data_IF_351171622703
#
_entry.id   IF_351171622703
#
_cell.length_a   1.000
_cell.length_b   1.000
_cell.length_c   1.000
_cell.angle_alpha   90.00
_cell.angle_beta   90.00
_cell.angle_gamma   90.00
#
_symmetry.space_group_name_H-M   'P 1'
#
loop_
_entity.id
_entity.type
_entity.pdbx_description
1 polymer ?
#
# COMPACT_ATOMS: atom_id res chain seq x y z
N UNK A 1 -68.87 13.84 -12.91
CA UNK A 1 -67.37 14.12 -14.17
C UNK A 1 -66.64 15.04 -14.17
N UNK A 2 -65.62 15.39 -13.94
CA UNK A 2 -64.98 16.89 -14.33
C UNK A 2 -63.80 15.97 -14.47
N UNK A 3 -63.11 16.44 -15.80
CA UNK A 3 -62.05 16.33 -16.68
C UNK A 3 -61.35 17.39 -16.72
N UNK A 4 -60.31 17.80 -15.27
CA UNK A 4 -59.39 18.96 -15.86
C UNK A 4 -58.54 19.31 -16.86
N UNK A 5 -58.13 20.60 -17.19
CA UNK A 5 -57.10 21.76 -17.57
C UNK A 5 -55.75 20.37 -17.62
N UNK A 6 -55.29 20.74 -18.81
CA UNK A 6 -53.88 20.16 -19.05
C UNK A 6 -53.00 21.71 -19.23
N UNK A 7 -52.25 21.61 -18.02
CA UNK A 7 -51.21 22.75 -18.12
C UNK A 7 -49.91 22.10 -18.08
N UNK A 8 -48.93 22.78 -19.02
CA UNK A 8 -47.55 22.66 -19.62
C UNK A 8 -47.22 23.25 -18.32
N UNK A 9 -45.62 22.45 -17.59
CA UNK A 9 -45.21 23.30 -16.58
C UNK A 9 -43.67 23.12 -17.59
N UNK A 10 -42.92 23.94 -17.47
CA UNK A 10 -41.78 24.28 -18.17
C UNK A 10 -41.00 23.32 -17.20
N UNK A 11 -39.47 23.30 -18.59
CA UNK A 11 -38.07 22.79 -18.12
C UNK A 11 -37.71 23.78 -17.16
N UNK A 12 -36.95 23.80 -16.29
CA UNK A 12 -35.92 24.54 -15.75
C UNK A 12 -34.62 24.07 -16.17
N UNK A 13 -34.11 24.34 -16.77
CA UNK A 13 -32.56 23.67 -16.78
C UNK A 13 -31.49 24.33 -15.43
N UNK A 14 -31.13 23.53 -14.52
CA UNK A 14 -29.92 23.93 -13.68
C UNK A 14 -29.09 23.40 -14.53
N UNK A 15 -28.34 25.05 -14.86
CA UNK A 15 -26.61 25.34 -15.48
C UNK A 15 -25.87 24.57 -14.20
N UNK A 16 -25.80 23.21 -14.12
CA UNK A 16 -24.72 22.64 -13.49
C UNK A 16 -23.51 23.10 -13.75
N UNK A 17 -22.63 24.25 -13.06
CA UNK A 17 -21.79 25.15 -13.35
C UNK A 17 -20.47 23.81 -13.35
N UNK A 18 -20.06 23.52 -14.56
CA UNK A 18 -18.80 22.94 -14.99
C UNK A 18 -17.10 23.35 -14.02
N UNK A 19 -17.48 23.13 -12.97
CA UNK A 19 -15.96 23.26 -12.39
C UNK A 19 -15.01 22.67 -12.71
N UNK A 20 -14.30 23.58 -13.43
CA UNK A 20 -13.06 22.83 -14.36
C UNK A 20 -11.95 22.34 -13.31
N UNK A 21 -11.78 21.60 -12.91
CA UNK A 21 -10.81 20.68 -12.08
C UNK A 21 -9.67 20.70 -13.19
N UNK A 22 -9.03 21.80 -13.34
CA UNK A 22 -7.77 21.74 -13.98
C UNK A 22 -6.96 20.73 -12.66
N UNK A 23 -6.64 19.65 -13.19
CA UNK A 23 -5.74 19.21 -12.66
C UNK A 23 -4.17 19.48 -13.35
N UNK A 24 -3.79 20.03 -12.85
CA UNK A 24 -2.50 20.80 -12.72
C UNK A 24 -1.58 19.79 -11.96
N UNK A 25 -1.62 18.59 -12.90
CA UNK A 25 -0.16 18.11 -12.67
C UNK A 25 0.71 18.76 -11.85
N UNK A 26 0.89 18.67 -10.53
CA UNK A 26 2.10 19.88 -10.34
C UNK A 26 3.25 19.26 -9.99
N UNK A 27 4.06 19.72 -11.29
CA UNK A 27 5.70 19.20 -11.18
C UNK A 27 6.13 19.53 -9.85
N UNK A 28 6.58 18.34 -9.33
CA UNK A 28 7.33 19.54 -7.82
C UNK A 28 6.45 19.05 -6.45
N UNK A 29 5.55 18.39 -6.37
CA UNK A 29 4.97 17.71 -5.15
C UNK A 29 5.98 16.99 -4.31
N UNK A 30 6.75 17.87 -3.20
CA UNK A 30 7.81 16.81 -2.64
C UNK A 30 7.36 15.83 -2.04
N UNK A 31 5.81 15.80 -1.66
CA UNK A 31 5.43 14.26 -1.08
C UNK A 31 5.65 12.98 -2.09
N UNK A 32 5.89 13.36 -3.52
CA UNK A 32 6.19 12.41 -4.24
C UNK A 32 7.17 11.22 -4.50
N UNK A 33 8.73 12.03 -4.10
CA UNK A 33 9.74 11.61 -3.94
C UNK A 33 9.99 11.21 -2.24
N UNK A 34 9.33 11.87 -1.56
CA UNK A 34 9.82 11.50 0.04
C UNK A 34 8.88 10.32 0.21
N UNK A 35 7.59 9.99 -0.52
CA UNK A 35 6.58 8.86 -0.20
C UNK A 35 7.34 7.57 -0.60
N UNK A 36 7.87 7.95 -2.22
CA UNK A 36 8.63 6.90 -2.41
C UNK A 36 10.01 6.58 -1.92
N UNK A 37 10.73 7.50 -1.60
CA UNK A 37 11.78 7.03 -0.61
C UNK A 37 11.96 6.05 0.44
N UNK A 38 10.13 6.66 1.31
CA UNK A 38 9.65 5.80 2.12
C UNK A 38 9.30 4.24 2.02
N UNK A 39 8.94 4.23 0.70
CA UNK A 39 8.34 3.09 0.19
C UNK A 39 8.92 2.23 -0.25
N UNK A 40 10.05 2.43 -0.76
CA UNK A 40 11.26 1.74 -1.14
C UNK A 40 12.03 1.61 0.09
N UNK A 41 12.81 2.10 0.89
CA UNK A 41 13.21 2.01 2.62
C UNK A 41 12.46 0.74 2.89
N UNK A 42 11.03 0.59 3.33
CA UNK A 42 10.68 0.26 3.87
C UNK A 42 10.19 -1.43 3.07
N UNK A 43 10.02 -1.59 2.04
CA UNK A 43 10.17 -2.96 1.32
C UNK A 43 11.62 -3.19 1.33
N UNK A 44 12.48 -2.36 1.47
CA UNK A 44 13.64 -2.84 1.25
C UNK A 44 14.82 -3.32 2.60
N UNK A 45 13.59 -3.45 3.50
CA UNK A 45 13.57 -3.82 4.98
C UNK A 45 13.70 -5.35 4.35
N UNK A 46 12.61 -5.63 3.74
CA UNK A 46 12.46 -7.38 3.59
C UNK A 46 13.49 -7.74 2.76
N UNK A 47 13.89 -7.37 2.03
CA UNK A 47 15.21 -7.48 1.34
C UNK A 47 16.46 -7.98 2.11
N UNK A 48 16.66 -7.07 3.15
CA UNK A 48 17.63 -7.44 4.15
C UNK A 48 17.41 -8.46 4.93
N UNK A 49 15.92 -8.76 5.21
CA UNK A 49 15.37 -10.09 6.17
C UNK A 49 15.88 -11.06 5.46
N UNK A 50 15.53 -11.10 3.77
CA UNK A 50 15.59 -12.33 2.96
C UNK A 50 17.14 -12.85 2.77
N UNK A 51 18.03 -11.84 3.03
CA UNK A 51 19.68 -11.33 2.32
C UNK A 51 20.24 -11.79 3.84
N UNK A 52 20.13 -11.39 4.82
CA UNK A 52 21.13 -11.41 6.08
C UNK A 52 20.57 -12.55 7.08
N UNK A 53 19.30 -12.73 6.97
CA UNK A 53 18.81 -13.12 8.18
C UNK A 53 18.10 -14.56 8.34
N UNK A 54 17.57 -15.00 6.65
CA UNK A 54 16.93 -16.45 6.02
C UNK A 54 18.19 -16.55 5.59
N UNK A 55 17.95 -18.16 6.19
CA UNK A 55 19.07 -19.36 5.28
C UNK A 55 18.53 -20.66 4.40
N UNK A 56 17.08 -20.47 5.06
CA UNK A 56 16.52 -22.02 3.61
C UNK A 56 15.14 -21.37 3.18
N UNK A 57 14.35 -21.92 2.47
CA UNK A 57 13.06 -21.73 2.16
C UNK A 57 11.86 -22.21 3.03
N UNK A 58 11.98 -22.98 4.30
CA UNK A 58 11.20 -23.57 4.89
C UNK A 58 10.97 -22.95 5.83
N UNK A 59 11.66 -21.85 6.31
CA UNK A 59 11.63 -20.23 7.51
C UNK A 59 10.52 -19.88 6.69
N UNK A 60 10.58 -19.16 5.67
CA UNK A 60 8.97 -18.57 5.25
C UNK A 60 7.85 -19.35 5.45
N UNK A 61 7.74 -20.52 5.89
CA UNK A 61 6.58 -20.97 5.94
C UNK A 61 6.25 -21.64 7.09
N UNK A 62 6.97 -21.24 7.97
CA UNK A 62 7.15 -21.45 9.97
C UNK A 62 6.33 -21.08 9.82
N UNK A 63 4.95 -21.89 11.13
CA UNK A 63 3.47 -21.21 11.06
C UNK A 63 4.44 -20.30 12.61
N UNK A 64 3.36 -19.09 13.00
CA UNK A 64 3.69 -19.07 14.06
C UNK A 64 2.78 -19.42 15.21
N UNK A 65 3.57 -19.80 16.64
CA UNK A 65 2.88 -19.87 17.75
C UNK A 65 2.00 -18.90 18.33
N UNK A 66 2.21 -17.90 18.26
CA UNK A 66 1.32 -16.48 18.76
C UNK A 66 0.63 -15.94 17.66
N UNK A 67 0.61 -16.61 16.41
CA UNK A 67 -0.23 -15.79 15.42
C UNK A 67 -0.79 -17.36 14.52
N UNK A 68 -1.60 -17.55 14.65
CA UNK A 68 -2.47 -18.69 14.34
C UNK A 68 -2.52 -18.53 12.46
N UNK A 69 -2.20 -19.20 11.96
CA UNK A 69 -1.84 -19.45 10.23
C UNK A 69 -0.88 -18.49 9.73
N UNK A 70 -0.25 -17.49 10.10
CA UNK A 70 0.84 -16.45 10.55
C UNK A 70 2.30 -17.26 10.20
N UNK A 71 2.80 -16.94 8.59
CA UNK A 71 3.99 -17.10 8.50
C UNK A 71 5.22 -16.31 8.07
N UNK A 72 6.11 -16.23 7.58
CA UNK A 72 7.41 -14.58 7.22
C UNK A 72 6.53 -14.41 5.83
N UNK A 73 6.34 -15.96 5.02
CA UNK A 73 6.46 -15.90 3.78
C UNK A 73 4.85 -15.04 3.21
N UNK A 74 4.03 -15.12 4.04
CA UNK A 74 2.50 -14.63 3.98
C UNK A 74 2.55 -13.59 4.30
N UNK A 75 2.88 -12.97 5.33
CA UNK A 75 3.16 -11.44 5.37
C UNK A 75 3.89 -10.92 4.58
N UNK A 76 5.10 -10.83 3.91
CA UNK A 76 5.57 -10.50 2.83
C UNK A 76 5.20 -10.22 1.80
N UNK A 77 4.46 -11.23 0.96
CA UNK A 77 3.37 -11.21 -0.12
C UNK A 77 2.18 -10.41 0.32
N UNK A 78 1.66 -10.66 1.37
CA UNK A 78 0.36 -9.59 1.63
C UNK A 78 0.29 -8.31 1.64
N UNK A 79 1.56 -7.53 2.20
CA UNK A 79 2.00 -6.44 2.44
C UNK A 79 2.54 -5.48 1.24
N UNK A 80 3.21 -6.41 0.14
CA UNK A 80 4.14 -6.17 -1.16
C UNK A 80 2.37 -6.09 -2.04
N UNK A 81 1.36 -7.05 -2.11
CA UNK A 81 0.42 -6.72 -3.24
C UNK A 81 -0.20 -5.62 -2.76
N UNK A 82 -0.07 -5.16 -1.58
CA UNK A 82 -1.05 -3.49 -1.43
C UNK A 82 -0.36 -2.87 -2.78
N UNK A 83 1.02 -2.42 -2.42
CA UNK A 83 2.02 -1.91 -3.52
C UNK A 83 1.42 -2.22 -4.93
N UNK A 84 1.40 -3.49 -5.52
CA UNK A 84 1.15 -4.08 -6.94
C UNK A 84 -0.21 -3.55 -6.94
N UNK A 85 -1.24 -3.91 -6.23
CA UNK A 85 -2.89 -3.65 -6.27
C UNK A 85 -2.71 -1.19 -7.05
N UNK A 86 -2.32 -1.29 -6.21
CA UNK A 86 -1.76 0.54 -6.04
C UNK A 86 -1.46 0.91 -7.67
N UNK A 87 -0.27 0.17 -7.83
CA UNK A 87 0.31 0.79 -8.85
C UNK A 87 -0.53 -0.08 -10.11
N UNK A 88 -1.20 -1.10 -10.28
CA UNK A 88 -2.09 -1.87 -11.13
C UNK A 88 -3.24 -0.55 -11.47
N UNK A 89 -3.22 -0.11 -10.31
CA UNK A 89 -4.40 1.15 -10.38
C UNK A 89 -3.75 2.29 -11.45
N UNK A 90 -2.76 2.69 -10.87
CA UNK A 90 -2.45 3.92 -10.95
C UNK A 90 -2.06 3.63 -12.57
N UNK A 91 -1.85 2.71 -13.06
CA UNK A 91 -1.28 2.60 -14.44
C UNK A 91 -2.97 2.00 -15.45
N UNK A 92 -3.68 2.12 -14.76
CA UNK A 92 -4.94 1.82 -15.18
C UNK A 92 -5.53 3.16 -15.66
N UNK A 93 -7.09 3.16 -16.76
CA UNK A 93 -7.11 4.40 -17.07
C UNK A 93 -8.04 4.86 -16.26
N UNK A 94 -8.76 6.42 -16.23
CA UNK A 94 -9.20 6.89 -15.60
C UNK A 94 -10.91 6.36 -15.88
N UNK A 95 -11.75 6.38 -15.31
CA UNK A 95 -11.76 6.46 -13.51
C UNK A 95 -11.52 5.29 -12.87
N UNK A 96 -10.27 5.51 -12.01
CA UNK A 96 -9.47 4.05 -11.25
C UNK A 96 -10.07 4.20 -10.22
N UNK A 97 -10.39 2.81 -10.31
CA UNK A 97 -10.76 1.53 -8.74
C UNK A 97 -10.00 0.83 -8.20
N UNK A 98 -9.76 1.44 -6.89
CA UNK A 98 -8.75 0.28 -6.62
C UNK A 98 -9.55 -0.64 -5.46
N UNK A 99 -9.16 -1.79 -5.14
CA UNK A 99 -9.77 -2.82 -4.11
C UNK A 99 -8.15 -3.53 -3.85
N UNK A 100 -8.09 -3.64 -2.48
CA UNK A 100 -6.69 -4.48 -1.97
C UNK A 100 -7.58 -6.29 -1.51
N UNK A 101 -8.74 -5.96 -1.60
CA UNK A 101 -9.38 -7.43 -1.55
C UNK A 101 -8.70 -8.38 -2.99
N UNK A 102 -8.59 -7.86 -4.07
CA UNK A 102 -7.84 -8.43 -4.90
C UNK A 102 -6.90 -9.32 -4.91
N UNK A 103 -7.52 -10.71 -4.96
CA UNK A 103 -6.26 -11.87 -4.59
C UNK A 103 -5.59 -12.04 -5.86
N UNK A 104 -4.43 -11.79 -5.51
CA UNK A 104 -3.02 -12.28 -6.46
C UNK A 104 -2.95 -13.55 -6.02
N UNK A 105 -3.03 -14.50 -7.38
CA UNK A 105 -2.68 -16.25 -7.37
C UNK A 105 -1.30 -16.28 -7.67
N UNK A 106 -0.64 -17.47 -7.26
CA UNK A 106 0.64 -18.13 -7.61
C UNK A 106 1.81 -17.06 -7.23
N UNK A 107 2.16 -17.13 -5.94
CA UNK A 107 2.73 -16.44 -5.07
C UNK A 107 4.16 -17.17 -4.80
N UNK A 108 5.02 -17.77 -5.79
CA UNK A 108 6.61 -17.89 -5.52
C UNK A 108 7.08 -17.79 -4.09
N UNK A 109 6.98 -16.53 -3.92
CA UNK A 109 7.56 -15.73 -2.88
C UNK A 109 6.73 -16.01 -1.18
N UNK A 110 5.56 -16.97 -1.22
CA UNK A 110 5.54 -17.44 0.16
C UNK A 110 6.18 -18.02 0.52
N UNK A 111 7.05 -19.12 -0.48
CA UNK A 111 7.76 -20.45 -0.19
C UNK A 111 8.99 -20.83 -0.75
N UNK A 112 9.69 -19.37 -1.34
CA UNK A 112 10.57 -19.22 -2.16
C UNK A 112 11.59 -18.21 -1.68
N UNK A 113 12.86 -18.02 -1.37
CA UNK A 113 13.49 -17.18 -0.69
C UNK A 113 13.90 -15.96 -2.11
N UNK A 114 14.34 -16.72 -3.10
CA UNK A 114 14.74 -16.51 -4.56
C UNK A 114 13.32 -15.56 -5.00
N UNK A 115 12.33 -16.54 -4.79
CA UNK A 115 10.62 -16.07 -5.47
C UNK A 115 10.34 -14.61 -4.46
N UNK A 116 10.60 -14.58 -3.05
CA UNK A 116 10.51 -13.23 -2.41
C UNK A 116 11.37 -12.39 -2.49
N UNK A 117 12.66 -12.39 -3.17
CA UNK A 117 13.63 -11.45 -3.59
C UNK A 117 13.22 -11.19 -5.37
N UNK A 118 13.07 -11.58 -5.77
CA UNK A 118 12.55 -11.45 -7.05
C UNK A 118 11.36 -10.25 -7.44
N UNK A 119 10.13 -10.54 -6.32
CA UNK A 119 9.29 -9.72 -6.18
C UNK A 119 8.93 -8.67 -5.76
N UNK A 120 9.78 -8.14 -4.59
CA UNK A 120 10.28 -7.21 -4.00
C UNK A 120 11.48 -6.37 -4.69
N UNK A 121 12.17 -6.71 -5.26
CA UNK A 121 12.89 -6.07 -6.50
C UNK A 121 12.12 -5.31 -7.76
N UNK A 122 11.02 -6.25 -8.21
CA UNK A 122 10.21 -5.86 -9.01
C UNK A 122 9.02 -5.10 -8.44
N UNK A 123 9.19 -5.07 -7.40
CA UNK A 123 8.11 -3.86 -7.04
C UNK A 123 8.81 -2.66 -6.72
N UNK A 124 9.84 -2.62 -6.08
CA UNK A 124 10.62 -1.37 -5.85
C UNK A 124 10.81 -0.64 -7.54
N UNK A 125 11.74 -1.53 -8.26
CA UNK A 125 11.38 -0.97 -9.47
C UNK A 125 10.33 -0.14 -10.19
N UNK A 126 9.43 -1.07 -10.35
CA UNK A 126 7.83 -0.52 -10.70
C UNK A 126 7.48 1.10 -9.46
N UNK A 127 7.44 1.16 -8.78
CA UNK A 127 7.27 2.27 -7.93
C UNK A 127 8.62 3.07 -8.21
N UNK A 128 9.63 3.10 -8.78
CA UNK A 128 10.67 3.89 -9.12
C UNK A 128 10.27 4.28 -10.49
N UNK A 129 9.42 3.53 -10.97
CA UNK A 129 9.09 4.16 -12.48
C UNK A 129 7.85 4.90 -12.77
N UNK A 130 6.95 3.76 -11.73
CA UNK A 130 5.73 4.82 -12.11
C UNK A 130 5.02 5.86 -10.80
N UNK A 131 5.50 5.91 -9.44
CA UNK A 131 5.39 7.11 -8.76
C UNK A 131 5.41 8.57 -9.07
N UNK A 132 6.73 8.86 -10.15
CA UNK A 132 7.61 10.02 -9.86
C UNK A 132 6.25 10.69 -11.01
N UNK A 133 5.64 9.65 -12.06
CA UNK A 133 4.53 9.98 -12.92
C UNK A 133 3.61 10.48 -12.16
N UNK A 134 2.75 9.98 -11.13
CA UNK A 134 1.84 10.28 -10.30
C UNK A 134 1.05 11.50 -9.87
N UNK A 135 -0.09 11.95 -10.10
CA UNK A 135 -0.73 12.98 -9.61
C UNK A 135 -1.03 12.47 -7.78
N UNK A 136 -0.90 13.18 -6.91
CA UNK A 136 -0.73 12.42 -5.47
C UNK A 136 -2.04 13.15 -5.37
N UNK A 137 -2.75 14.29 -5.86
CA UNK A 137 -4.17 14.97 -5.61
C UNK A 137 -5.15 13.94 -6.37
N UNK A 138 -5.10 13.03 -7.14
CA UNK A 138 -6.06 12.82 -7.65
C UNK A 138 -6.99 11.54 -6.94
N UNK A 139 -8.09 11.98 -7.12
CA UNK A 139 -8.95 11.12 -6.60
C UNK A 139 -9.43 9.87 -7.47
N UNK A 140 -9.49 8.96 -6.60
CA UNK A 140 -9.77 7.34 -7.29
C UNK A 140 -11.02 7.19 -6.16
N UNK A 141 -11.50 6.08 -7.15
CA UNK A 141 -12.45 4.86 -5.66
C UNK A 141 -12.19 4.12 -5.36
N UNK A 142 -11.69 4.09 -4.04
CA UNK A 142 -11.29 2.56 -3.16
C UNK A 142 -12.23 1.68 -2.83
N UNK A 143 -12.70 0.72 -3.19
CA UNK A 143 -13.64 -0.40 -3.00
C UNK A 143 -12.84 -2.01 -1.85
N UNK A 144 -14.33 -2.10 -0.83
CA UNK A 144 -13.37 -2.83 -0.11
C UNK A 144 -15.29 -3.66 0.18
N UNK A 145 -15.23 -5.39 0.38
CA UNK A 145 -16.03 -5.82 0.44
C UNK A 145 -15.83 -6.97 1.47
N UNK A 146 -16.56 -6.04 2.54
CA UNK A 146 -16.21 -7.01 4.19
C UNK A 146 -17.57 -6.99 4.74
N UNK A 147 -18.75 -8.12 4.72
CA UNK A 147 -18.56 -8.72 3.79
C UNK A 147 -19.96 -8.31 2.47
N UNK A 148 -19.73 -6.94 3.15
CA UNK A 148 -20.48 -5.77 1.72
C UNK A 148 -19.63 -5.19 1.38
N UNK A 149 -20.03 -4.54 -0.31
CA UNK A 149 -19.24 -3.98 -1.08
C UNK A 149 -19.45 -2.27 -0.23
N UNK A 150 -18.24 -1.65 0.12
CA UNK A 150 -18.60 -0.24 0.58
C UNK A 150 -17.10 -0.15 -0.62
N UNK A 151 -17.95 2.14 -0.54
CA UNK A 151 -16.78 2.63 -1.66
C UNK A 151 -16.67 3.95 -0.94
N UNK A 152 -15.64 4.55 -1.21
CA UNK A 152 -15.13 5.93 -0.68
C UNK A 152 -14.19 5.97 -1.51
N UNK A 153 -14.01 7.56 -1.55
CA UNK A 153 -13.35 8.56 -1.98
C UNK A 153 -12.01 8.59 -1.35
N UNK A 154 -11.08 8.51 -2.00
CA UNK A 154 -9.36 9.02 -1.83
C UNK A 154 -8.56 9.25 -2.80
N UNK A 155 -7.40 9.51 -2.36
CA UNK A 155 -6.34 10.20 -3.32
C UNK A 155 -5.17 9.32 -3.63
N UNK A 156 -4.93 8.80 -5.03
CA UNK A 156 -3.02 8.34 -4.89
C UNK A 156 -2.14 8.60 -3.64
N UNK A 157 -1.82 9.36 -3.53
CA UNK A 157 -0.88 10.02 -2.44
C UNK A 157 -1.05 9.20 -1.26
N UNK A 158 -2.54 9.57 -0.60
CA UNK A 158 -2.78 8.67 0.48
C UNK A 158 -2.72 7.38 0.75
N UNK A 159 -3.48 6.64 -0.71
CA UNK A 159 -3.35 5.24 -0.68
C UNK A 159 -1.56 4.60 -0.74
N UNK A 160 -0.98 5.37 -1.54
CA UNK A 160 0.58 5.08 -0.91
C UNK A 160 1.13 4.95 -0.05
N UNK A 161 0.55 5.86 0.79
CA UNK A 161 1.19 6.14 2.71
C UNK A 161 0.66 4.93 3.09
N UNK A 162 -1.25 5.03 3.03
CA UNK A 162 -1.67 3.68 3.83
C UNK A 162 -0.64 2.31 3.75
N UNK A 163 -0.15 1.90 2.16
CA UNK A 163 0.33 1.12 1.93
C UNK A 163 1.89 0.77 2.51
N UNK A 164 2.28 1.82 2.32
CA UNK A 164 3.42 1.54 3.29
C UNK A 164 3.41 1.29 4.93
N UNK A 165 2.41 2.11 5.44
CA UNK A 165 1.98 1.98 7.23
C UNK A 165 1.22 0.57 7.32
N UNK A 166 1.18 -0.17 6.54
CA UNK A 166 0.26 -1.29 6.26
C UNK A 166 1.35 -1.80 6.29
N UNK A 167 2.56 -1.82 5.22
CA UNK A 167 3.57 -2.52 5.28
C UNK A 167 4.53 -2.96 5.92
N UNK A 168 4.84 -1.78 7.35
CA UNK A 168 5.44 -1.68 8.66
C UNK A 168 4.47 -2.65 9.40
N UNK A 169 3.60 -1.97 9.42
CA UNK A 169 2.47 -3.29 10.44
C UNK A 169 3.21 -4.71 10.07
N UNK A 170 2.93 -4.87 8.74
CA UNK A 170 3.09 -6.54 8.82
C UNK A 170 4.59 -6.77 9.03
N UNK A 171 5.51 -5.88 9.08
CA UNK A 171 7.10 -5.95 9.36
C UNK A 171 7.29 -6.40 10.73
N UNK A 172 6.37 -5.54 11.95
CA UNK A 172 6.22 -6.28 12.97
C UNK A 172 5.52 -7.39 13.26
N UNK A 173 4.90 -8.41 12.52
CA UNK A 173 4.14 -9.36 12.72
C UNK A 173 5.50 -10.08 11.94
N UNK A 174 6.01 -10.06 11.36
CA UNK A 174 7.32 -10.47 10.77
C UNK A 174 8.27 -11.13 12.05
N UNK A 175 8.69 -9.74 12.36
CA UNK A 175 9.59 -9.90 13.90
C UNK A 175 9.18 -10.46 14.75
N UNK A 176 7.98 -10.77 14.65
CA UNK A 176 7.29 -11.98 16.29
C UNK A 176 7.51 -13.21 15.63
N UNK A 177 7.18 -13.61 14.45
CA UNK A 177 7.31 -14.96 13.66
C UNK A 177 8.62 -15.40 13.58
N UNK A 178 9.81 -14.39 13.22
CA UNK A 178 11.42 -14.67 13.13
C UNK A 178 11.89 -14.92 14.55
N UNK A 179 11.68 -14.00 15.50
CA UNK A 179 11.70 -14.22 16.95
C UNK A 179 11.45 -15.71 17.77
N UNK A 180 10.37 -16.15 17.28
CA UNK A 180 9.49 -17.82 17.61
C UNK A 180 10.58 -18.42 17.40
N UNK A 181 11.38 -18.30 16.12
CA UNK A 181 12.50 -19.05 15.27
C UNK A 181 14.06 -19.00 16.15
N UNK A 182 14.21 -17.75 16.89
CA UNK A 182 15.32 -17.48 17.66
C UNK A 182 16.30 -16.52 16.67
N UNK A 183 15.70 -16.02 15.21
CA UNK A 183 16.53 -14.76 14.61
C UNK A 183 16.20 -13.51 14.86
N UNK A 184 17.07 -12.90 15.16
CA UNK A 184 17.53 -11.84 15.59
C UNK A 184 17.83 -10.74 14.54
N UNK A 185 16.36 -9.81 14.48
CA UNK A 185 16.47 -8.89 13.60
C UNK A 185 17.24 -7.41 13.70
N UNK A 186 17.35 -6.88 12.86
CA UNK A 186 17.84 -5.16 13.16
C UNK A 186 16.78 -4.68 14.32
N UNK A 187 17.47 -3.91 15.01
CA UNK A 187 16.61 -3.05 16.18
C UNK A 187 15.44 -2.54 15.17
N UNK A 188 15.86 -1.31 14.21
CA UNK A 188 14.67 -0.67 13.28
C UNK A 188 13.65 -1.52 12.12
N UNK A 189 14.05 -2.69 12.04
CA UNK A 189 13.37 -3.43 11.64
C UNK A 189 11.87 -3.67 11.92
N UNK A 190 11.22 -2.82 10.70
CA UNK A 190 9.00 -3.27 11.52
C UNK A 190 9.14 -1.99 12.05
N UNK A 191 10.13 -0.93 12.57
CA UNK A 191 9.69 0.01 13.23
C UNK A 191 9.15 0.89 12.21
N UNK A 192 8.03 1.89 12.48
CA UNK A 192 7.64 3.21 11.34
C UNK A 192 8.54 3.90 11.25
N UNK A 193 8.62 5.13 10.46
CA UNK A 193 9.84 6.07 10.22
C UNK A 193 9.53 7.16 11.05
N UNK A 194 8.06 7.85 11.60
CA UNK A 194 8.02 8.44 12.55
C UNK A 194 8.63 8.08 13.71
N UNK A 195 8.51 6.73 14.15
CA UNK A 195 9.44 6.23 15.45
C UNK A 195 10.56 6.32 15.81
N UNK A 196 11.00 6.10 14.71
CA UNK A 196 12.74 6.16 14.53
C UNK A 196 13.10 7.42 14.57
N UNK A 197 12.23 8.37 13.84
CA UNK A 197 12.83 9.81 13.90
C UNK A 197 12.53 10.50 15.54
N UNK A 198 11.74 9.88 15.94
CA UNK A 198 11.41 9.93 17.33
C UNK A 198 12.33 9.58 18.37
N UNK A 199 13.02 8.48 18.22
CA UNK A 199 13.91 7.87 18.84
C UNK A 199 15.21 8.30 18.69
N UNK A 200 15.38 8.86 17.26
CA UNK A 200 16.91 9.85 17.11
C UNK A 200 17.30 11.10 18.01
N UNK A 201 15.72 11.73 17.88
CA UNK A 201 15.47 13.04 18.51
C UNK A 201 15.50 12.81 19.99
N UNK A 202 14.94 11.50 20.54
CA UNK A 202 15.30 11.37 22.42
C UNK A 202 16.62 10.85 22.61
N UNK A 203 17.60 10.41 21.57
CA UNK A 203 18.49 10.21 21.90
C UNK A 203 19.51 11.61 21.82
N UNK A 204 19.50 12.21 20.95
CA UNK A 204 20.23 13.36 21.10
C UNK A 204 19.69 14.71 21.86
N UNK A 205 18.71 14.42 23.00
CA UNK A 205 18.29 15.19 24.13
C UNK A 205 19.13 14.71 25.33
N UNK A 206 19.91 13.60 25.26
CA UNK A 206 20.39 12.87 26.37
C UNK A 206 21.83 13.05 26.62
N UNK A 207 22.42 13.47 25.41
CA UNK A 207 24.25 13.75 25.22
C UNK A 207 24.58 15.40 25.68
#
# INVERSE_FOLDING_TARGET
MGTLETTSTLTSAMSVSNARHSSSTNPGDPRVEQQLAVATTILSQALDLLDNHLTSDEQLTVNSTHLPGSTIGKHLRHARDHFVLLLACMLSPAPRVLSYDTRIRNTPMETSLDGARKALHETISQLERVVPTADFNEEITLEAVTPHLHSFKTTLGRELWFASLHCVHHWSMVRVVAGEMGIQLDPDFGFAPSTLVYQGESKSHTE
#
